data_IF_044031569337
#
_entry.id   IF_044031569337
#
_cell.length_a   1.000
_cell.length_b   1.000
_cell.length_c   1.000
_cell.angle_alpha   90.00
_cell.angle_beta   90.00
_cell.angle_gamma   90.00
#
_symmetry.space_group_name_H-M   'P 1'
#
loop_
_entity.id
_entity.type
_entity.pdbx_description
1 polymer ?
#
# COMPACT_ATOMS: atom_id res chain seq x y z
N UNK A 1 29.11 4.03 21.05
CA UNK A 1 28.72 5.65 20.36
C UNK A 1 29.77 5.92 19.07
N UNK A 2 29.17 5.63 17.91
CA UNK A 2 29.40 5.74 17.05
C UNK A 2 30.26 6.92 16.35
N UNK A 3 31.42 7.23 16.29
CA UNK A 3 32.29 8.24 16.49
C UNK A 3 32.38 9.06 15.07
N UNK A 4 31.16 9.15 13.87
CA UNK A 4 31.37 9.23 12.55
C UNK A 4 29.84 9.44 11.79
N UNK A 5 29.37 10.91 11.56
CA UNK A 5 28.60 10.67 10.62
C UNK A 5 29.12 10.06 9.52
N UNK A 6 28.42 9.50 8.40
CA UNK A 6 29.07 8.62 7.43
C UNK A 6 27.83 9.92 6.27
N UNK A 7 28.64 10.19 5.76
CA UNK A 7 27.95 10.99 4.55
C UNK A 7 27.22 10.71 3.12
N UNK A 8 27.04 9.41 2.82
CA UNK A 8 26.19 8.61 2.54
C UNK A 8 25.91 7.17 2.70
N UNK A 9 24.51 6.64 2.11
CA UNK A 9 23.90 5.36 2.94
C UNK A 9 24.86 4.23 2.28
N UNK A 10 25.28 4.11 1.57
CA UNK A 10 25.88 2.93 1.13
C UNK A 10 26.98 3.30 1.96
N UNK A 11 27.97 3.93 2.66
CA UNK A 11 29.32 3.76 3.32
C UNK A 11 28.87 3.21 4.52
N UNK A 12 27.75 3.76 5.28
CA UNK A 12 27.26 3.54 6.67
C UNK A 12 26.63 2.00 5.79
N UNK A 13 26.00 1.60 5.34
CA UNK A 13 25.95 -0.05 5.00
C UNK A 13 26.95 -0.70 4.91
N UNK A 14 28.18 -0.54 4.35
CA UNK A 14 29.51 -0.92 3.86
C UNK A 14 30.64 -0.90 5.47
N UNK A 15 29.97 -0.34 6.19
CA UNK A 15 30.33 -0.35 7.61
C UNK A 15 30.51 -1.12 8.82
N UNK A 16 28.54 -1.37 8.82
CA UNK A 16 28.18 -1.82 9.62
C UNK A 16 28.44 -3.24 9.12
N UNK A 17 28.12 -4.13 7.81
CA UNK A 17 28.99 -5.21 7.08
C UNK A 17 29.99 -5.85 7.93
N UNK A 18 30.98 -4.54 7.50
CA UNK A 18 32.57 -4.77 8.25
C UNK A 18 32.33 -5.03 9.74
N UNK A 19 31.67 -4.56 10.53
CA UNK A 19 31.66 -4.47 11.62
C UNK A 19 31.25 -5.40 12.42
N UNK A 20 29.56 -5.77 11.94
CA UNK A 20 28.69 -7.26 12.49
C UNK A 20 28.89 -8.32 11.53
N UNK A 21 29.28 -8.27 10.21
CA UNK A 21 28.79 -9.33 9.55
C UNK A 21 27.91 -8.92 8.39
N UNK A 22 27.58 -9.91 7.51
CA UNK A 22 26.59 -9.46 6.12
C UNK A 22 25.04 -9.60 6.58
N UNK A 23 25.02 -11.13 7.92
CA UNK A 23 24.07 -10.95 8.40
C UNK A 23 23.09 -9.68 8.97
N UNK A 24 23.74 -8.78 9.36
CA UNK A 24 23.24 -7.32 9.79
C UNK A 24 21.94 -6.51 9.31
N UNK A 25 22.23 -6.64 7.88
CA UNK A 25 21.37 -6.73 6.55
C UNK A 25 19.88 -6.89 6.61
N UNK A 26 19.82 -8.17 7.30
CA UNK A 26 18.51 -8.84 8.03
C UNK A 26 17.79 -8.91 8.76
N UNK A 27 18.73 -8.68 9.61
CA UNK A 27 18.41 -7.35 11.49
C UNK A 27 17.34 -6.39 11.25
N UNK A 28 16.37 -6.76 12.13
CA UNK A 28 15.35 -5.45 12.31
C UNK A 28 16.37 -3.96 13.39
N UNK A 29 17.22 -4.82 13.99
CA UNK A 29 18.02 -3.68 14.32
C UNK A 29 18.65 -2.39 13.82
N UNK A 30 18.85 -2.91 12.32
CA UNK A 30 19.69 -2.18 11.36
C UNK A 30 18.80 -0.70 10.57
N UNK A 31 17.80 -0.37 11.20
CA UNK A 31 16.81 0.42 10.90
C UNK A 31 17.84 1.44 11.86
N UNK A 32 17.74 1.24 13.26
CA UNK A 32 17.77 2.14 14.13
C UNK A 32 19.83 2.39 14.15
N UNK A 33 20.40 1.54 13.66
CA UNK A 33 21.93 1.71 13.09
C UNK A 33 21.83 2.85 12.15
N UNK A 34 21.17 2.27 11.19
CA UNK A 34 21.64 3.34 10.00
C UNK A 34 20.99 4.97 10.72
N UNK A 35 19.68 5.48 11.30
CA UNK A 35 19.30 6.39 11.83
C UNK A 35 20.36 6.66 12.63
N UNK A 36 21.45 6.21 14.04
CA UNK A 36 22.27 6.56 14.52
C UNK A 36 24.08 7.51 13.58
N UNK A 37 23.82 6.44 12.49
CA UNK A 37 25.05 6.79 11.53
C UNK A 37 24.58 7.84 10.84
N UNK A 38 23.68 7.85 10.51
CA UNK A 38 23.15 8.97 9.34
C UNK A 38 22.61 10.48 9.92
N UNK A 39 22.63 10.13 11.29
CA UNK A 39 22.48 11.56 11.89
C UNK A 39 20.83 12.05 12.83
N UNK A 40 20.05 10.64 13.09
CA UNK A 40 18.38 11.10 13.04
C UNK A 40 17.51 10.59 11.84
N UNK A 41 17.10 11.83 11.97
CA UNK A 41 15.76 11.26 10.32
C UNK A 41 16.59 11.63 9.64
N UNK A 42 16.87 10.78 8.42
CA UNK A 42 17.12 11.14 7.03
C UNK A 42 16.31 10.57 5.54
N UNK A 43 16.47 11.59 5.07
CA UNK A 43 15.63 12.25 3.83
C UNK A 43 15.09 10.24 3.11
N UNK A 44 16.03 9.19 3.32
CA UNK A 44 16.17 7.89 2.68
C UNK A 44 15.21 6.56 4.15
N UNK A 45 14.90 7.39 5.02
CA UNK A 45 14.66 6.70 6.35
C UNK A 45 13.30 5.54 5.98
N UNK A 46 12.51 6.42 5.01
CA UNK A 46 11.16 5.94 4.70
C UNK A 46 11.57 4.28 4.04
N UNK A 47 12.67 4.89 2.83
CA UNK A 47 12.28 3.32 2.22
C UNK A 47 13.46 2.59 2.77
N UNK A 48 14.49 2.70 3.68
CA UNK A 48 14.95 2.11 4.09
C UNK A 48 14.55 1.06 5.38
N UNK A 49 13.61 1.98 6.06
CA UNK A 49 12.16 1.14 7.37
C UNK A 49 11.54 0.26 6.04
N UNK A 50 11.37 0.46 4.69
CA UNK A 50 10.72 -0.63 4.06
C UNK A 50 11.46 -1.83 3.69
N UNK A 51 12.35 -1.58 3.31
CA UNK A 51 13.71 -2.51 2.97
C UNK A 51 13.69 -3.45 4.33
N UNK A 52 13.66 -3.15 5.32
CA UNK A 52 14.46 -3.83 6.41
C UNK A 52 12.57 -4.84 7.26
N UNK A 53 11.34 -4.47 6.58
CA UNK A 53 10.13 -4.28 6.98
C UNK A 53 9.66 -5.54 5.69
N UNK A 54 10.53 -5.68 4.18
CA UNK A 54 10.12 -7.00 3.43
C UNK A 54 11.19 -8.02 3.25
N UNK A 55 12.19 -7.49 4.13
CA UNK A 55 13.45 -8.71 4.63
C UNK A 55 14.56 -8.69 3.23
N UNK A 56 14.80 -7.37 2.67
CA UNK A 56 14.83 -7.02 1.47
C UNK A 56 16.71 -7.56 1.48
N UNK A 57 17.22 -7.39 2.62
CA UNK A 57 18.58 -7.93 3.14
C UNK A 57 18.74 -9.39 3.27
N UNK A 58 17.34 -10.11 3.90
CA UNK A 58 17.39 -11.41 3.53
C UNK A 58 17.57 -12.28 2.44
N UNK A 59 16.95 -11.30 1.50
CA UNK A 59 16.84 -11.69 0.22
C UNK A 59 18.04 -11.47 -1.15
N UNK A 60 18.70 -10.42 -0.77
CA UNK A 60 20.01 -10.47 -1.41
C UNK A 60 20.96 -11.43 -0.87
N UNK A 61 21.18 -11.66 0.48
CA UNK A 61 22.12 -12.69 1.10
C UNK A 61 21.66 -14.12 0.64
N UNK A 62 20.46 -14.37 0.44
CA UNK A 62 20.27 -15.72 -0.05
C UNK A 62 20.18 -15.63 -1.75
N UNK A 63 19.83 -15.10 -2.28
CA UNK A 63 20.40 -14.81 -4.11
C UNK A 63 22.12 -15.02 -4.22
N UNK A 64 22.52 -14.38 -3.68
CA UNK A 64 23.92 -13.73 -3.80
C UNK A 64 24.90 -15.24 -3.53
N UNK A 65 23.78 -16.52 -2.53
CA UNK A 65 24.80 -17.49 -2.43
C UNK A 65 24.45 -19.05 -3.28
N UNK A 66 23.19 -18.48 -4.49
CA UNK A 66 22.57 -19.09 -5.26
C UNK A 66 22.42 -19.34 -6.68
N UNK A 67 23.18 -17.42 -7.27
CA UNK A 67 23.22 -17.71 -8.28
C UNK A 67 23.92 -16.80 -8.95
N UNK A 68 24.20 -17.75 -10.41
CA UNK A 68 25.59 -17.68 -11.28
C UNK A 68 25.40 -16.33 -11.34
N UNK A 69 24.22 -15.55 -11.90
CA UNK A 69 23.97 -14.22 -12.42
C UNK A 69 23.53 -13.57 -11.56
N UNK A 70 24.52 -13.03 -11.18
CA UNK A 70 24.50 -12.13 -9.77
C UNK A 70 23.94 -10.52 -10.51
N UNK A 71 23.99 -10.19 -11.13
CA UNK A 71 23.53 -8.60 -11.99
C UNK A 71 22.16 -8.85 -12.66
N UNK A 72 21.86 -9.84 -13.32
CA UNK A 72 20.10 -10.47 -13.53
C UNK A 72 19.38 -10.37 -12.11
N UNK A 73 19.53 -10.89 -11.17
CA UNK A 73 19.06 -11.30 -10.11
C UNK A 73 19.00 -9.88 -9.01
N UNK A 74 20.07 -9.02 -9.35
CA UNK A 74 20.17 -7.64 -8.38
C UNK A 74 18.91 -6.69 -9.60
N UNK A 75 18.99 -7.00 -10.68
CA UNK A 75 17.85 -5.85 -11.44
C UNK A 75 16.26 -6.61 -11.52
N UNK A 76 16.39 -7.57 -11.59
CA UNK A 76 14.93 -8.30 -11.18
C UNK A 76 14.70 -8.03 -9.68
N UNK A 77 15.52 -8.23 -8.88
CA UNK A 77 15.23 -7.11 -7.05
C UNK A 77 14.97 -5.96 -7.50
N UNK A 78 15.75 -5.02 -7.93
CA UNK A 78 15.42 -3.50 -7.99
C UNK A 78 13.61 -3.25 -8.63
N UNK A 79 13.31 -4.02 -9.53
CA UNK A 79 12.47 -3.99 -10.36
C UNK A 79 11.17 -4.31 -9.07
N UNK A 80 11.39 -5.96 -8.79
CA UNK A 80 10.15 -5.98 -7.92
C UNK A 80 10.20 -5.79 -6.38
N UNK A 81 11.14 -4.98 -5.93
CA UNK A 81 10.85 -4.33 -4.85
C UNK A 81 10.30 -2.70 -5.00
N UNK A 82 10.74 -2.11 -5.94
CA UNK A 82 10.22 -1.06 -6.70
C UNK A 82 8.90 -1.01 -6.69
N UNK A 83 8.11 -2.23 -7.52
CA UNK A 83 6.66 -2.35 -7.84
C UNK A 83 6.14 -2.84 -6.65
N UNK A 84 6.85 -3.46 -5.71
CA UNK A 84 5.62 -4.12 -4.58
C UNK A 84 5.58 -3.09 -3.26
N UNK A 85 6.38 -2.25 -3.19
CA UNK A 85 6.86 -1.21 -2.13
C UNK A 85 6.58 0.16 -2.91
N UNK A 86 6.11 0.78 -3.74
CA UNK A 86 5.23 1.69 -4.85
C UNK A 86 6.78 2.75 -4.40
N UNK A 87 7.99 2.55 -4.80
CA UNK A 87 8.87 3.80 -4.18
C UNK A 87 9.50 3.66 -5.68
N UNK A 88 9.94 5.25 -5.66
CA UNK A 88 11.24 6.06 -6.77
C UNK A 88 11.73 5.12 -7.21
N UNK A 89 11.47 4.81 -8.73
CA UNK A 89 12.75 3.53 -9.13
C UNK A 89 14.11 4.20 -8.50
N UNK A 90 14.63 5.35 -8.47
CA UNK A 90 15.80 5.87 -8.44
C UNK A 90 16.15 5.55 -7.02
N UNK A 91 15.51 5.73 -5.67
CA UNK A 91 15.02 5.37 -4.65
C UNK A 91 15.16 3.87 -4.35
N UNK A 92 14.79 2.85 -5.01
CA UNK A 92 14.34 1.72 -5.10
C UNK A 92 15.96 1.06 -5.71
N UNK A 93 16.32 1.62 -6.48
CA UNK A 93 17.73 1.10 -7.49
C UNK A 93 18.71 1.18 -6.31
N UNK A 94 19.21 2.39 -5.80
CA UNK A 94 19.97 3.09 -5.16
C UNK A 94 20.26 2.01 -3.58
N UNK A 95 18.85 1.89 -3.12
CA UNK A 95 19.04 0.86 -2.06
C UNK A 95 19.48 0.01 -2.20
N UNK A 96 18.57 -1.15 -3.24
CA UNK A 96 18.83 -2.46 -3.29
C UNK A 96 20.70 -2.34 -3.95
N UNK A 97 21.39 -1.63 -4.98
CA UNK A 97 22.78 -1.01 -5.59
C UNK A 97 23.68 -1.02 -3.85
N UNK A 98 23.00 -0.37 -2.83
CA UNK A 98 23.49 -0.36 -1.41
C UNK A 98 24.15 -1.45 -1.18
N UNK A 99 23.04 -2.38 -0.97
CA UNK A 99 22.71 -3.55 -0.03
C UNK A 99 23.42 -4.36 -0.81
N UNK A 100 23.91 -4.48 -2.24
CA UNK A 100 25.03 -5.10 -3.04
C UNK A 100 26.43 -4.62 -2.85
N UNK A 101 26.20 -3.60 -2.95
CA UNK A 101 27.94 -3.23 -2.58
C UNK A 101 28.50 -3.28 -0.99
N UNK A 102 27.83 -3.23 -0.59
CA UNK A 102 28.22 -3.89 1.16
C UNK A 102 28.71 -5.21 1.43
N UNK A 103 27.51 -5.85 0.42
CA UNK A 103 27.99 -7.43 0.27
C UNK A 103 29.28 -7.40 -1.17
N UNK A 104 29.74 -6.76 -1.77
CA UNK A 104 30.86 -7.01 -2.49
C UNK A 104 29.90 -8.11 -3.78
N UNK A 105 28.94 -7.52 -4.19
CA UNK A 105 28.38 -7.84 -5.20
C UNK A 105 28.48 -7.19 -6.64
N UNK A 106 28.74 -5.79 -6.20
CA UNK A 106 28.63 -4.79 -7.47
C UNK A 106 29.92 -4.25 -6.86
N UNK A 107 30.69 -3.44 -7.82
CA UNK A 107 31.80 -3.21 -7.55
C UNK A 107 31.74 -1.43 -7.22
N UNK A 108 30.43 -0.53 -7.63
CA UNK A 108 30.39 0.75 -7.65
C UNK A 108 28.92 0.76 -7.98
N UNK A 109 28.28 2.23 -7.30
CA UNK A 109 27.24 2.31 -7.43
C UNK A 109 27.06 3.55 -8.61
N UNK A 110 26.21 3.81 -9.66
CA UNK A 110 26.06 4.54 -10.50
C UNK A 110 25.66 6.08 -10.07
N UNK A 111 24.61 5.79 -9.04
CA UNK A 111 23.70 6.89 -8.59
C UNK A 111 24.27 7.12 -7.27
N UNK A 112 24.57 8.42 -7.14
CA UNK A 112 25.08 9.32 -5.74
C UNK A 112 23.67 9.62 -5.84
N UNK A 113 22.45 9.59 -4.85
CA UNK A 113 21.31 10.18 -4.44
C UNK A 113 22.03 10.76 -2.92
N UNK A 114 21.71 12.09 -3.47
CA UNK A 114 21.72 12.73 -2.16
C UNK A 114 20.63 13.34 -1.27
N UNK A 115 20.38 13.51 0.11
CA UNK A 115 19.10 13.86 0.49
C UNK A 115 18.59 14.80 -0.05
N UNK A 116 18.97 15.49 -1.27
CA UNK A 116 18.00 16.46 -2.26
C UNK A 116 17.58 15.53 -2.79
N UNK A 117 17.71 14.54 -3.63
CA UNK A 117 17.04 13.63 -3.83
C UNK A 117 15.59 12.79 -3.32
N UNK A 118 15.59 13.43 -1.90
CA UNK A 118 14.24 12.28 -1.28
C UNK A 118 13.80 13.39 -0.27
N UNK A 119 14.06 14.64 -0.71
CA UNK A 119 13.73 15.85 -0.18
C UNK A 119 12.63 16.09 -1.15
N UNK A 120 11.07 16.18 -0.51
CA UNK A 120 10.13 17.17 -0.88
C UNK A 120 11.06 18.52 -1.26
N UNK A 121 11.58 18.99 -2.87
CA UNK A 121 12.02 19.51 -2.95
C UNK A 121 11.14 21.28 -3.19
N UNK A 122 11.08 22.07 -2.34
CA UNK A 122 10.68 23.17 -2.19
C UNK A 122 9.72 23.23 -1.27
N UNK A 123 8.94 24.76 -1.58
CA UNK A 123 7.73 25.00 -0.62
C UNK A 123 6.29 24.25 -1.54
N UNK A 124 5.42 23.81 -1.14
CA UNK A 124 4.65 23.46 -1.58
C UNK A 124 3.83 24.52 -2.88
N UNK A 125 3.61 24.47 -3.93
CA UNK A 125 3.29 25.29 -5.28
C UNK A 125 1.81 25.18 -5.26
N UNK A 126 1.23 26.31 -5.41
CA UNK A 126 0.29 26.03 -6.36
C UNK A 126 0.23 26.72 -7.77
N UNK A 127 -0.66 25.74 -8.66
CA UNK A 127 -0.09 26.01 -10.10
C UNK A 127 -1.62 25.56 -10.87
N UNK A 128 -2.32 25.62 -11.66
CA UNK A 128 -3.17 25.33 -13.10
C UNK A 128 -2.06 24.07 -13.82
N UNK A 129 -2.46 22.83 -13.65
CA UNK A 129 -2.20 22.05 -14.13
C UNK A 129 -3.02 21.58 -15.73
N UNK A 130 -2.80 20.68 -16.56
CA UNK A 130 -3.78 20.12 -17.55
C UNK A 130 -4.55 19.69 -17.41
N UNK A 131 -4.78 18.82 -15.90
CA UNK A 131 -6.10 18.15 -15.32
C UNK A 131 -6.62 18.94 -14.25
N UNK A 132 -6.22 20.07 -13.73
CA UNK A 132 -7.05 20.97 -13.06
C UNK A 132 -6.15 22.03 -12.29
N UNK A 133 -6.54 22.33 -11.04
CA UNK A 133 -5.68 23.46 -9.77
C UNK A 133 -4.91 22.33 -9.33
N UNK A 134 -3.36 22.31 -8.79
CA UNK A 134 -2.72 21.57 -8.28
C UNK A 134 -1.90 22.25 -6.92
N UNK A 135 -2.20 21.66 -5.69
CA UNK A 135 -1.32 22.51 -4.76
C UNK A 135 -0.72 21.49 -3.62
N UNK A 136 0.39 21.54 -4.32
CA UNK A 136 1.54 20.33 -3.47
C UNK A 136 3.34 20.22 -4.43
N UNK A 137 4.06 19.32 -3.83
CA UNK A 137 5.18 19.53 -4.41
C UNK A 137 5.50 18.71 -5.75
N UNK A 138 6.52 19.11 -6.38
CA UNK A 138 6.86 18.45 -7.65
C UNK A 138 8.43 18.33 -7.33
N UNK A 139 9.00 16.93 -8.21
CA UNK A 139 10.11 17.11 -8.09
C UNK A 139 10.88 18.10 -9.28
N UNK A 140 12.34 17.70 -9.72
CA UNK A 140 12.94 18.68 -10.64
C UNK A 140 12.50 18.29 -12.18
N UNK A 141 11.65 17.07 -12.61
CA UNK A 141 11.12 17.32 -13.73
C UNK A 141 9.65 18.09 -14.07
N UNK A 142 9.04 18.45 -12.91
CA UNK A 142 8.36 18.77 -12.31
C UNK A 142 6.47 17.98 -12.46
N UNK A 143 7.10 16.97 -12.34
CA UNK A 143 6.21 15.89 -11.54
C UNK A 143 6.04 15.89 -10.59
N UNK A 144 4.26 15.85 -10.28
CA UNK A 144 3.58 15.72 -8.40
C UNK A 144 4.39 14.57 -7.91
N UNK A 145 5.09 14.83 -6.55
CA UNK A 145 5.61 14.24 -5.70
C UNK A 145 5.18 14.40 -4.43
N UNK A 146 5.26 13.65 -3.47
CA UNK A 146 5.09 14.03 -2.11
C UNK A 146 3.41 13.89 -2.07
N UNK A 147 3.02 14.97 -0.62
CA UNK A 147 1.55 15.08 -0.38
C UNK A 147 1.06 16.59 -1.06
N UNK A 148 -0.11 16.31 -1.73
CA UNK A 148 -0.67 17.25 -2.56
C UNK A 148 -1.91 16.97 -2.62
N UNK A 149 -2.68 18.17 -3.54
CA UNK A 149 -4.42 17.93 -3.57
C UNK A 149 -4.50 18.46 -4.80
N UNK A 150 -5.23 17.74 -5.82
CA UNK A 150 -5.69 17.97 -7.08
C UNK A 150 -7.02 18.48 -7.09
N UNK A 151 -7.24 19.31 -7.60
CA UNK A 151 -8.61 19.85 -7.89
C UNK A 151 -9.33 19.84 -9.48
N UNK A 152 -10.02 18.85 -9.89
CA UNK A 152 -10.29 18.86 -11.49
C UNK A 152 -11.29 19.78 -12.01
N UNK A 153 -11.36 20.28 -13.43
CA UNK A 153 -12.39 20.80 -13.37
C UNK A 153 -13.47 20.79 -13.50
N UNK A 154 -14.26 19.24 -13.48
CA UNK A 154 -15.45 19.17 -13.08
C UNK A 154 -15.89 18.89 -11.83
N UNK A 155 -15.42 19.42 -10.70
CA UNK A 155 -15.06 19.52 -9.37
C UNK A 155 -14.69 18.06 -8.24
N UNK A 156 -14.30 16.97 -9.51
CA UNK A 156 -13.52 15.82 -8.68
C UNK A 156 -12.27 16.43 -8.06
N UNK A 157 -12.06 16.04 -6.72
CA UNK A 157 -10.45 16.30 -6.11
C UNK A 157 -9.87 15.23 -5.59
N UNK A 158 -8.65 14.82 -5.50
CA UNK A 158 -7.73 14.20 -4.49
C UNK A 158 -6.89 14.83 -3.80
N UNK A 159 -6.56 14.44 -2.82
CA UNK A 159 -5.87 15.08 -1.37
C UNK A 159 -4.80 13.68 -1.61
N UNK A 160 -4.03 13.30 -1.25
CA UNK A 160 -2.76 12.54 -0.51
C UNK A 160 -1.67 12.23 -1.32
N UNK A 161 -1.00 11.10 -1.17
CA UNK A 161 0.45 10.96 -1.55
C UNK A 161 0.80 10.96 -3.66
N UNK A 162 1.52 11.95 -3.78
CA UNK A 162 1.69 11.36 -5.11
C UNK A 162 3.33 10.95 -5.65
N UNK A 163 3.33 10.48 -6.65
CA UNK A 163 4.87 9.88 -7.20
C UNK A 163 5.04 9.67 -8.60
N UNK A 164 5.66 10.49 -9.48
CA UNK A 164 5.87 10.62 -11.11
C UNK A 164 4.05 10.67 -11.52
N UNK A 165 3.69 11.94 -11.42
CA UNK A 165 2.12 12.04 -11.58
C UNK A 165 0.85 11.33 -11.35
N UNK A 166 1.34 10.21 -10.58
CA UNK A 166 0.52 8.90 -10.19
C UNK A 166 -0.12 9.14 -8.61
N UNK A 167 -0.86 9.06 -8.13
CA UNK A 167 -1.92 8.90 -7.15
C UNK A 167 -1.58 7.57 -6.40
N UNK A 168 -0.63 7.40 -5.21
CA UNK A 168 0.03 6.73 -4.31
C UNK A 168 -0.37 6.32 -2.98
N UNK A 169 0.05 5.66 -2.44
CA UNK A 169 0.16 5.27 -0.91
C UNK A 169 -1.25 5.43 -0.21
N UNK A 170 -1.32 6.71 0.35
CA UNK A 170 -2.19 6.90 1.05
C UNK A 170 -3.15 8.13 0.78
N UNK A 171 -4.28 7.98 0.18
CA UNK A 171 -5.38 9.17 -0.24
C UNK A 171 -6.86 9.16 0.02
N UNK A 172 -7.55 9.99 -0.28
CA UNK A 172 -8.87 10.59 -0.43
C UNK A 172 -8.83 10.97 -1.94
N UNK A 173 -10.49 10.70 -2.65
CA UNK A 173 -10.75 11.46 -3.29
C UNK A 173 -12.13 11.59 -3.39
N UNK A 174 -13.03 12.49 -3.81
CA UNK A 174 -14.38 12.54 -4.20
C UNK A 174 -14.41 13.19 -5.38
N UNK A 175 -15.72 12.09 -5.87
CA UNK A 175 -16.54 12.98 -6.83
C UNK A 175 -17.45 13.32 -7.11
N UNK A 176 -18.15 14.16 -8.23
CA UNK A 176 -19.35 15.24 -8.28
C UNK A 176 -20.60 14.26 -8.13
N UNK A 177 -20.40 13.09 -8.12
CA UNK A 177 -21.22 12.02 -8.16
C UNK A 177 -21.34 11.20 -7.11
N UNK A 178 -20.64 11.82 -5.79
CA UNK A 178 -20.73 11.69 -4.49
C UNK A 178 -20.07 10.52 -3.81
N UNK A 179 -19.24 10.08 -4.81
CA UNK A 179 -18.34 9.05 -4.00
C UNK A 179 -17.31 9.09 -3.65
N UNK A 180 -16.86 8.62 -2.04
CA UNK A 180 -15.51 9.36 -2.13
C UNK A 180 -15.30 7.59 -1.77
N UNK A 181 -13.27 7.88 -1.73
CA UNK A 181 -12.98 6.85 -1.55
C UNK A 181 -11.54 7.50 -0.50
N UNK A 182 -11.26 6.69 0.33
CA UNK A 182 -10.28 6.61 1.53
C UNK A 182 -9.48 5.81 1.87
N UNK A 183 -8.43 5.66 1.61
CA UNK A 183 -7.64 4.20 1.61
C UNK A 183 -6.38 4.54 0.59
N UNK A 184 -5.56 3.20 0.54
CA UNK A 184 -4.42 3.30 -0.28
C UNK A 184 -4.70 2.70 -1.73
N UNK A 185 -3.65 3.98 -2.49
CA UNK A 185 -3.64 4.03 -3.94
C UNK A 185 -2.27 3.27 -4.45
N UNK A 186 -2.30 2.54 -5.66
CA UNK A 186 -1.56 2.19 -6.48
C UNK A 186 -1.27 2.55 -7.98
N UNK A 187 -0.65 3.29 -8.90
CA UNK A 187 -0.98 3.39 -10.12
C UNK A 187 -1.88 4.07 -10.60
N UNK A 188 -2.96 5.51 -9.73
CA UNK A 188 -3.85 6.06 -9.85
C UNK A 188 -5.10 5.14 -9.38
N UNK A 189 -4.81 3.81 -9.23
CA UNK A 189 -6.15 3.05 -8.31
C UNK A 189 -6.40 2.89 -7.31
N UNK A 190 -7.26 2.34 -6.89
CA UNK A 190 -7.73 2.37 -5.58
C UNK A 190 -6.78 0.53 -5.10
N UNK A 191 -6.31 0.68 -4.12
CA UNK A 191 -5.23 -0.60 -3.83
C UNK A 191 -5.24 -1.16 -1.79
N UNK A 192 -4.92 -1.82 -1.69
CA UNK A 192 -4.40 -2.55 -0.36
C UNK A 192 -6.06 -2.38 0.76
N UNK A 193 -5.95 -1.51 1.39
CA UNK A 193 -7.27 -1.35 2.33
C UNK A 193 -7.75 0.17 2.00
N UNK A 194 -9.08 0.20 2.31
CA UNK A 194 -9.92 1.34 1.73
C UNK A 194 -11.60 1.32 1.84
N UNK A 195 -11.41 2.29 1.92
CA UNK A 195 -13.28 2.76 2.65
C UNK A 195 -13.87 3.58 1.02
N UNK A 196 -14.94 2.77 0.50
CA UNK A 196 -15.42 4.16 -0.29
C UNK A 196 -17.16 3.76 0.10
N UNK A 197 -17.55 4.98 -0.32
CA UNK A 197 -19.20 5.72 0.53
C UNK A 197 -19.67 6.13 -1.41
N UNK A 198 -20.09 5.00 -1.50
CA UNK A 198 -21.26 5.07 -2.59
C UNK A 198 -22.54 6.09 -2.92
N UNK A 199 -22.75 6.61 -4.07
CA UNK A 199 -23.79 7.61 -4.03
C UNK A 199 -25.16 7.18 -3.69
N UNK A 200 -25.62 5.78 -3.63
CA UNK A 200 -26.54 5.11 -3.17
C UNK A 200 -26.53 5.43 -0.84
N UNK A 201 -25.52 5.62 -0.70
CA UNK A 201 -24.89 5.72 0.80
C UNK A 201 -24.42 4.35 1.36
N UNK A 202 -24.53 3.55 0.17
CA UNK A 202 -24.24 2.25 0.89
C UNK A 202 -22.20 2.27 0.86
N UNK A 203 -21.83 1.92 2.00
CA UNK A 203 -20.26 1.89 2.60
C UNK A 203 -19.91 0.35 2.02
N UNK A 204 -18.81 0.53 1.07
CA UNK A 204 -17.47 -0.47 1.66
C UNK A 204 -16.81 -0.44 2.42
N UNK A 205 -15.84 -1.36 2.67
CA UNK A 205 -14.77 -1.24 3.74
C UNK A 205 -14.13 -2.74 3.84
N UNK A 206 -12.82 -3.03 3.24
CA UNK A 206 -12.54 -3.73 3.00
C UNK A 206 -10.99 -3.76 1.86
N UNK A 207 -10.70 -4.66 1.38
CA UNK A 207 -9.37 -5.37 0.52
C UNK A 207 -10.30 -4.57 -0.97
N UNK A 208 -8.77 -3.79 -1.74
CA UNK A 208 -9.09 -3.78 -3.23
C UNK A 208 -7.63 -4.37 -3.58
N UNK A 209 -7.88 -4.17 -5.04
CA UNK A 209 -6.82 -4.83 -6.17
C UNK A 209 -7.11 -4.07 -7.14
N UNK A 210 -6.17 -3.25 -7.60
CA UNK A 210 -6.36 -2.56 -9.43
C UNK A 210 -7.81 -1.87 -9.46
N UNK A 211 -8.18 -1.32 -8.40
CA UNK A 211 -9.21 -0.07 -8.60
C UNK A 211 -10.53 -1.34 -8.16
N UNK A 212 -10.20 -2.25 -8.43
CA UNK A 212 -11.98 -3.38 -8.13
C UNK A 212 -11.74 -3.76 -6.61
N UNK A 213 -12.94 -4.30 -5.54
CA UNK A 213 -12.88 -4.50 -4.39
C UNK A 213 -12.43 -6.20 -4.52
N UNK A 214 -11.36 -6.89 -3.64
CA UNK A 214 -11.15 -8.09 -4.17
C UNK A 214 -10.42 -8.49 -2.81
N UNK A 215 -10.76 -9.29 -2.24
CA UNK A 215 -10.86 -9.87 -0.49
C UNK A 215 -11.53 -9.88 0.31
N UNK A 216 -11.23 -10.01 1.35
CA UNK A 216 -12.44 -9.86 2.19
C UNK A 216 -12.83 -8.46 2.77
N UNK A 217 -13.87 -7.90 2.76
CA UNK A 217 -14.60 -6.75 2.79
C UNK A 217 -16.36 -7.29 3.50
N UNK A 218 -16.43 -5.52 3.82
CA UNK A 218 -17.88 -5.36 4.25
C UNK A 218 -19.04 -4.57 3.55
N UNK A 219 -20.01 -4.41 3.24
CA UNK A 219 -20.50 -3.24 2.92
C UNK A 219 -21.78 -3.03 3.76
N UNK A 220 -21.86 -1.70 4.07
CA UNK A 220 -23.26 -1.18 5.28
C UNK A 220 -24.05 -0.88 4.28
N UNK A 221 -25.55 -0.93 4.32
CA UNK A 221 -26.39 -0.65 3.54
C UNK A 221 -27.00 0.63 4.31
N UNK A 222 -27.84 1.30 3.60
CA UNK A 222 -28.47 2.71 3.60
C UNK A 222 -29.81 2.22 5.10
N UNK A 223 -29.81 0.66 4.48
CA UNK A 223 -30.71 0.82 5.61
C UNK A 223 -30.54 -0.05 6.92
N UNK A 224 -29.30 -0.05 7.29
CA UNK A 224 -28.48 -0.36 8.68
C UNK A 224 -28.33 -1.80 8.93
N UNK A 225 -28.24 -2.82 7.44
CA UNK A 225 -28.07 -4.34 7.67
C UNK A 225 -26.26 -4.16 6.82
N UNK A 226 -25.48 -4.85 6.95
CA UNK A 226 -24.71 -5.05 6.92
C UNK A 226 -24.27 -6.35 6.07
N UNK A 227 -23.12 -6.80 5.05
CA UNK A 227 -22.62 -7.72 4.47
C UNK A 227 -20.85 -8.16 4.61
N UNK A 228 -20.40 -8.97 5.17
CA UNK A 228 -19.39 -9.21 5.41
C UNK A 228 -19.26 -10.61 4.36
N UNK A 229 -18.16 -10.61 3.62
CA UNK A 229 -17.70 -11.39 2.74
C UNK A 229 -16.60 -11.30 1.88
N UNK A 230 -16.23 -12.17 1.31
CA UNK A 230 -15.32 -12.11 -0.32
C UNK A 230 -15.41 -11.51 -1.17
N UNK A 231 -14.88 -10.23 -1.76
CA UNK A 231 -14.94 -10.52 -3.26
C UNK A 231 -13.47 -10.69 -4.13
N UNK A 232 -14.74 -11.01 -5.23
CA UNK A 232 -13.61 -11.38 -6.54
C UNK A 232 -13.92 -9.91 -7.38
N UNK A 233 -13.06 -9.16 -7.63
CA UNK A 233 -13.30 -8.47 -9.11
C UNK A 233 -14.76 -7.56 -8.97
N UNK A 234 -14.46 -6.65 -7.94
CA UNK A 234 -16.51 -6.05 -7.67
C UNK A 234 -17.35 -7.08 -7.07
N UNK A 235 -17.07 -8.60 -7.30
CA UNK A 235 -18.16 -9.69 -7.52
C UNK A 235 -17.99 -10.20 -5.96
N UNK A 236 -19.43 -10.44 -5.40
CA UNK A 236 -19.31 -11.39 -4.33
C UNK A 236 -18.65 -12.67 -5.23
N UNK A 237 -17.94 -13.61 -4.13
CA UNK A 237 -17.02 -14.46 -4.21
C UNK A 237 -18.50 -15.84 -4.00
N UNK A 238 -18.01 -16.66 -4.77
CA UNK A 238 -19.06 -18.08 -4.02
C UNK A 238 -18.23 -18.63 -2.83
N UNK A 239 -18.54 -17.57 -2.16
CA UNK A 239 -18.14 -18.49 -0.74
C UNK A 239 -19.17 -18.00 0.53
N UNK A 240 -19.43 -18.26 1.75
CA UNK A 240 -20.06 -18.09 2.53
C UNK A 240 -19.93 -16.47 3.35
N UNK A 241 -20.62 -16.39 3.70
CA UNK A 241 -20.55 -14.88 4.15
C UNK A 241 -21.63 -14.24 5.46
N UNK A 242 -21.41 -13.63 5.58
CA UNK A 242 -22.38 -12.93 6.88
C UNK A 242 -23.25 -11.70 6.56
N UNK A 243 -24.32 -12.13 6.85
CA UNK A 243 -25.61 -10.84 6.37
C UNK A 243 -26.13 -10.48 7.77
N UNK A 244 -25.81 -9.08 8.56
CA UNK A 244 -26.38 -8.79 9.86
C UNK A 244 -27.84 -8.13 9.52
N UNK A 245 -28.70 -8.46 9.96
CA UNK A 245 -30.24 -7.77 9.81
C UNK A 245 -30.33 -6.43 11.15
N UNK A 246 -31.59 -5.94 10.28
CA UNK A 246 -32.05 -4.27 11.22
C UNK A 246 -32.20 -4.97 12.50
N UNK A 247 -32.11 -6.21 13.11
CA UNK A 247 -33.20 -6.62 14.51
C UNK A 247 -31.84 -7.21 14.96
N UNK A 248 -30.55 -6.78 14.80
CA UNK A 248 -29.33 -7.20 15.30
C UNK A 248 -28.95 -8.87 15.14
N UNK A 249 -30.03 -9.38 14.71
CA UNK A 249 -29.18 -11.23 14.20
C UNK A 249 -28.66 -11.07 12.96
N UNK A 250 -28.11 -12.33 12.47
CA UNK A 250 -26.96 -12.65 11.78
C UNK A 250 -27.43 -13.76 10.97
N UNK A 251 -27.69 -13.75 9.73
CA UNK A 251 -27.53 -15.09 9.23
C UNK A 251 -26.24 -15.83 8.05
N UNK A 252 -25.85 -16.61 8.43
CA UNK A 252 -24.51 -16.97 7.68
C UNK A 252 -24.62 -18.46 6.52
N UNK A 253 -24.58 -17.95 5.38
CA UNK A 253 -24.79 -18.79 4.30
C UNK A 253 -24.25 -18.06 3.09
N UNK A 254 -24.64 -18.98 1.82
CA UNK A 254 -24.15 -18.03 0.58
C UNK A 254 -25.34 -16.64 0.28
N UNK A 255 -24.34 -16.06 0.01
CA UNK A 255 -24.87 -14.75 -0.09
C UNK A 255 -25.05 -14.56 -1.50
N UNK A 256 -25.88 -13.36 -1.64
CA UNK A 256 -25.84 -12.28 -2.87
C UNK A 256 -26.15 -10.90 -3.01
N UNK A 257 -26.10 -9.76 -3.49
CA UNK A 257 -26.05 -8.35 -3.42
C UNK A 257 -27.18 -8.05 -2.77
N UNK A 258 -28.59 -9.08 -2.81
CA UNK A 258 -29.59 -8.69 -2.61
C UNK A 258 -30.19 -9.63 -1.22
N UNK A 259 -29.04 -10.25 -0.24
CA UNK A 259 -29.42 -10.76 0.81
C UNK A 259 -28.77 -12.76 0.83
N UNK A 260 -28.91 -13.17 2.00
CA UNK A 260 -28.70 -14.59 2.23
C UNK A 260 -30.00 -15.41 0.89
N UNK A 261 -29.09 -16.04 0.24
CA UNK A 261 -29.52 -16.98 -0.67
C UNK A 261 -29.75 -18.76 -0.18
N UNK A 262 -30.67 -19.94 -0.98
CA UNK A 262 -30.08 -20.82 -0.52
C UNK A 262 -29.99 -21.80 1.21
N UNK A 263 -29.91 -22.69 1.35
CA UNK A 263 -29.85 -22.97 3.17
C UNK A 263 -29.04 -22.00 3.51
N UNK A 264 -29.53 -21.47 4.88
CA UNK A 264 -28.54 -20.61 5.44
C UNK A 264 -28.46 -21.20 7.22
N UNK A 265 -27.96 -20.39 7.90
CA UNK A 265 -27.87 -20.54 9.56
C UNK A 265 -28.21 -18.87 9.96
N UNK A 266 -29.49 -18.84 10.50
CA UNK A 266 -29.78 -17.64 10.77
C UNK A 266 -29.81 -17.90 12.74
N UNK A 267 -28.68 -16.73 13.32
CA UNK A 267 -28.63 -16.50 14.65
C UNK A 267 -29.23 -15.65 15.30
N UNK A 268 -30.37 -15.89 15.73
CA UNK A 268 -31.20 -14.95 17.05
C UNK A 268 -30.60 -14.20 17.96
N UNK A 269 -31.15 -13.26 18.96
CA UNK A 269 -30.50 -12.68 19.46
C UNK A 269 -30.15 -13.73 20.85
N UNK A 270 -30.87 -14.38 21.24
CA UNK A 270 -30.53 -15.08 22.41
C UNK A 270 -29.98 -16.03 21.75
N UNK A 271 -29.11 -16.79 20.77
CA UNK A 271 -28.02 -17.19 20.66
C UNK A 271 -29.03 -18.59 19.83
N UNK A 272 -30.12 -18.73 19.51
CA UNK A 272 -30.65 -19.99 19.16
C UNK A 272 -30.10 -20.06 17.14
N UNK A 273 -29.77 -20.80 16.97
CA UNK A 273 -29.27 -21.27 15.64
C UNK A 273 -30.21 -21.45 14.60
N UNK A 274 -31.23 -21.52 13.88
CA UNK A 274 -32.11 -21.62 13.45
C UNK A 274 -32.02 -21.89 11.50
N UNK A 275 -31.92 -23.18 10.85
CA UNK A 275 -32.11 -23.51 9.24
C UNK A 275 -32.75 -22.59 8.80
N UNK A 276 -32.81 -22.14 7.83
CA UNK A 276 -33.62 -21.77 7.31
C UNK A 276 -33.40 -21.36 5.51
N UNK A 277 -34.22 -21.70 4.53
CA UNK A 277 -34.21 -21.32 2.98
C UNK A 277 -34.30 -19.82 2.71
N UNK A 278 -33.30 -19.83 2.43
CA UNK A 278 -33.50 -17.90 1.86
C UNK A 278 -33.51 -17.74 0.48
N UNK A 279 -34.14 -16.56 -0.56
CA UNK A 279 -33.83 -16.87 -1.88
C UNK A 279 -34.21 -14.84 -1.73
N UNK A 280 -32.54 -14.27 -1.87
CA UNK A 280 -32.10 -13.47 -2.28
C UNK A 280 -32.84 -12.11 -1.26
N UNK A 281 -32.73 -12.73 0.24
CA UNK A 281 -32.96 -11.87 1.08
C UNK A 281 -33.84 -11.99 1.92
N UNK A 282 -34.63 -12.85 0.98
CA UNK A 282 -36.56 -13.37 1.86
C UNK A 282 -36.33 -15.00 1.90
N UNK A 283 -36.86 -15.06 3.46
CA UNK A 283 -37.34 -16.45 3.68
C UNK A 283 -38.16 -17.07 3.04
N UNK A 284 -37.57 -18.04 2.72
CA UNK A 284 -38.88 -18.76 1.75
C UNK A 284 -39.30 -20.51 1.98
N UNK A 285 -38.68 -20.80 3.30
CA UNK A 285 -39.39 -21.96 3.89
C UNK A 285 -38.45 -22.24 5.73
N UNK A 286 -39.14 -22.40 6.54
CA UNK A 286 -38.31 -22.88 7.55
C UNK A 286 -38.16 -24.65 7.77
#
# INVERSE_FOLDING_TARGET
MFDGKHDSFHEAMCFLVKKFGPKILAEARLEGLMADMMGGEYSFYPVMRRAVQTNIGKRIIELSQNSPDTEFVIDNLKHTFQEENFLNPRAASYLIDSYAYSLGLITKIEQNLTDDDFTQEGEPIFVEVDDGEFCGYRNQEYERCGFGILKQPDGCYYAGEWNLDMRMGVGMSFSTARQKYAGQWRFNQHHGIGIEIQEDGTIYCGQWKNGMRNGTGTLYFPNGESLSTLFADNKIADTVGIWHLQDKTFVQGKMTMRGPTGLCFHTLLDGTIIEEYWNNGVITKN
#
